data_IF_795779819413
#
_entry.id   IF_795779819413
#
_cell.length_a   1.000
_cell.length_b   1.000
_cell.length_c   1.000
_cell.angle_alpha   90.00
_cell.angle_beta   90.00
_cell.angle_gamma   90.00
#
_symmetry.space_group_name_H-M   'P 1'
#
loop_
_entity.id
_entity.type
_entity.pdbx_description
1 polymer ?
#
# COMPACT_ATOMS: atom_id res chain seq x y z
N UNK A 1 -21.79 -13.85 31.52
CA UNK A 1 -21.09 -15.29 30.33
C UNK A 1 -21.32 -14.52 29.15
N UNK A 2 -22.88 -15.00 28.35
CA UNK A 2 -22.90 -14.19 27.29
C UNK A 2 -22.55 -13.18 26.58
N UNK A 3 -22.49 -12.12 27.72
CA UNK A 3 -22.47 -10.81 27.62
C UNK A 3 -21.01 -10.13 26.63
N UNK A 4 -19.98 -11.09 27.39
CA UNK A 4 -18.19 -10.85 26.99
C UNK A 4 -18.14 -11.46 25.40
N UNK A 5 -18.73 -12.44 24.80
CA UNK A 5 -18.88 -13.33 23.41
C UNK A 5 -19.37 -12.33 22.81
N UNK A 6 -20.63 -11.44 22.77
CA UNK A 6 -21.31 -10.84 22.36
C UNK A 6 -20.90 -9.59 21.71
N UNK A 7 -19.87 -8.66 22.93
CA UNK A 7 -18.75 -7.77 22.76
C UNK A 7 -17.77 -8.06 22.21
N UNK A 8 -16.79 -9.24 21.82
CA UNK A 8 -15.76 -9.67 21.59
C UNK A 8 -16.51 -9.86 19.78
N UNK A 9 -17.44 -10.55 19.98
CA UNK A 9 -17.95 -10.91 18.36
C UNK A 9 -18.18 -9.23 17.47
N UNK A 10 -18.96 -8.39 18.70
CA UNK A 10 -19.62 -7.28 17.49
C UNK A 10 -18.32 -6.29 17.75
N UNK A 11 -16.88 -6.42 18.36
CA UNK A 11 -15.78 -5.47 18.11
C UNK A 11 -15.12 -6.32 16.83
N UNK A 12 -14.93 -7.56 16.88
CA UNK A 12 -14.46 -8.17 15.62
C UNK A 12 -15.46 -8.07 14.28
N UNK A 13 -16.71 -7.82 14.34
CA UNK A 13 -17.42 -7.46 12.77
C UNK A 13 -16.90 -5.70 12.74
N UNK A 14 -17.42 -4.84 13.56
CA UNK A 14 -16.70 -3.98 13.24
C UNK A 14 -15.53 -4.07 12.97
N UNK A 15 -14.50 -4.31 13.02
CA UNK A 15 -12.86 -4.55 12.70
C UNK A 15 -13.33 -5.12 11.11
N UNK A 16 -13.79 -6.17 11.29
CA UNK A 16 -14.24 -6.70 9.65
C UNK A 16 -14.50 -5.80 8.51
N UNK A 17 -15.31 -4.71 9.42
CA UNK A 17 -16.08 -3.69 8.17
C UNK A 17 -15.36 -2.77 7.99
N UNK A 18 -14.26 -2.20 9.01
CA UNK A 18 -13.34 -1.27 8.62
C UNK A 18 -11.70 -1.88 7.59
N UNK A 19 -11.49 -3.72 8.17
CA UNK A 19 -10.82 -4.07 7.36
C UNK A 19 -11.03 -4.30 6.41
N UNK A 20 -11.74 -4.75 5.69
CA UNK A 20 -11.93 -5.35 4.56
C UNK A 20 -13.46 -4.24 3.77
N UNK A 21 -13.58 -3.33 4.17
CA UNK A 21 -14.35 -2.43 3.51
C UNK A 21 -15.71 -3.43 2.90
N UNK A 22 -16.47 -2.21 2.28
CA UNK A 22 -17.90 -2.69 1.77
C UNK A 22 -17.81 -3.39 0.12
N UNK A 23 -16.08 -3.76 -0.10
CA UNK A 23 -15.95 -4.35 -1.20
C UNK A 23 -16.80 -3.97 -2.28
N UNK A 24 -17.04 -2.80 -2.99
CA UNK A 24 -17.84 -1.77 -3.90
C UNK A 24 -16.94 -1.62 -4.65
N UNK A 25 -17.07 -2.09 -6.31
CA UNK A 25 -16.33 -1.56 -7.52
C UNK A 25 -16.52 -0.36 -7.57
N UNK A 26 -15.66 0.31 -8.43
CA UNK A 26 -15.77 1.94 -8.89
C UNK A 26 -16.58 1.65 -10.01
N UNK A 27 -17.46 2.85 -9.64
CA UNK A 27 -18.77 3.24 -10.64
C UNK A 27 -18.24 3.65 -12.01
N UNK A 28 -18.94 3.49 -13.12
CA UNK A 28 -18.42 4.46 -14.51
C UNK A 28 -17.98 6.00 -13.96
N UNK A 29 -19.14 6.59 -13.15
CA UNK A 29 -18.70 7.84 -12.99
C UNK A 29 -17.39 8.05 -12.00
N UNK A 30 -17.07 7.05 -11.56
CA UNK A 30 -15.86 7.59 -10.24
C UNK A 30 -14.95 7.45 -11.64
N UNK A 31 -15.09 5.86 -12.56
CA UNK A 31 -13.76 5.96 -13.61
C UNK A 31 -13.58 7.10 -13.80
N UNK A 32 -14.86 7.81 -14.73
CA UNK A 32 -14.31 8.74 -15.91
C UNK A 32 -14.04 10.25 -14.71
N UNK A 33 -14.27 10.47 -13.52
CA UNK A 33 -13.83 11.20 -12.92
C UNK A 33 -12.38 10.96 -12.81
N UNK A 34 -11.48 9.96 -12.02
CA UNK A 34 -9.92 10.09 -11.72
C UNK A 34 -9.85 9.58 -12.91
N UNK A 35 -10.18 9.23 -14.25
CA UNK A 35 -9.76 9.47 -15.34
C UNK A 35 -8.58 10.89 -15.66
N UNK A 36 -10.05 11.61 -15.78
CA UNK A 36 -9.42 13.20 -16.02
C UNK A 36 -8.58 13.71 -15.15
N UNK A 37 -8.75 13.35 -13.14
CA UNK A 37 -7.29 14.32 -12.35
C UNK A 37 -6.25 13.30 -12.83
N UNK A 38 -6.25 12.03 -13.59
CA UNK A 38 -4.81 11.40 -13.72
C UNK A 38 -4.33 12.73 -15.15
N UNK A 39 -4.96 12.27 -16.20
CA UNK A 39 -4.63 13.25 -17.32
C UNK A 39 -4.19 14.53 -16.93
N UNK A 40 -4.95 15.31 -16.13
CA UNK A 40 -3.88 16.92 -15.50
C UNK A 40 -2.86 16.42 -15.11
N UNK A 41 -3.14 15.51 -13.88
CA UNK A 41 -1.64 15.16 -13.26
C UNK A 41 0.01 14.94 -14.22
N UNK A 42 -0.82 14.25 -15.06
CA UNK A 42 0.26 13.47 -16.19
C UNK A 42 0.39 14.60 -16.80
N UNK A 43 -0.17 15.92 -17.57
CA UNK A 43 0.72 17.09 -18.11
C UNK A 43 0.91 17.82 -17.72
N UNK A 44 0.76 17.29 -16.66
CA UNK A 44 1.47 18.79 -15.03
C UNK A 44 2.59 18.21 -14.52
N UNK A 45 3.22 16.90 -15.33
CA UNK A 45 4.26 15.99 -14.67
C UNK A 45 4.29 15.64 -13.31
N UNK A 46 3.32 15.51 -12.94
CA UNK A 46 3.11 15.04 -11.61
C UNK A 46 2.73 13.51 -11.14
N UNK A 47 2.09 12.56 -12.36
CA UNK A 47 2.56 11.29 -12.58
C UNK A 47 3.36 10.60 -13.51
N UNK A 48 3.82 9.36 -12.56
CA UNK A 48 5.04 8.39 -12.90
C UNK A 48 3.96 7.54 -13.49
N UNK A 49 2.72 7.15 -13.94
CA UNK A 49 1.85 5.78 -14.55
C UNK A 49 1.58 6.35 -15.55
N UNK A 50 1.36 5.60 -16.75
CA UNK A 50 0.39 5.46 -18.00
C UNK A 50 -0.81 5.61 -17.62
N UNK A 51 -1.41 6.36 -18.26
CA UNK A 51 -2.88 7.11 -17.94
C UNK A 51 -3.89 5.83 -18.36
N UNK A 52 -3.57 5.66 -19.64
CA UNK A 52 -3.79 3.86 -20.08
C UNK A 52 -4.21 2.56 -19.08
N UNK A 53 -2.91 2.64 -18.61
CA UNK A 53 -2.92 1.34 -17.45
C UNK A 53 -3.56 1.72 -16.55
N UNK A 54 -3.33 2.95 -15.95
CA UNK A 54 -4.04 3.59 -14.70
C UNK A 54 -5.90 2.99 -14.43
N UNK A 55 -6.23 3.66 -15.68
CA UNK A 55 -7.32 3.39 -16.35
C UNK A 55 -7.98 1.79 -16.36
N UNK A 56 -7.16 1.16 -17.16
CA UNK A 56 -7.49 -0.46 -17.31
C UNK A 56 -7.99 -1.02 -15.70
N UNK A 57 -6.71 -0.72 -14.84
CA UNK A 57 -6.86 -0.51 -13.53
C UNK A 57 -8.23 -0.33 -13.01
N UNK A 58 -8.71 0.69 -12.74
CA UNK A 58 -10.38 0.96 -12.05
C UNK A 58 -10.62 0.18 -13.24
N UNK A 59 -11.14 -0.15 -14.55
CA UNK A 59 -12.23 -0.54 -14.85
C UNK A 59 -12.72 -2.39 -14.81
N UNK A 60 -11.04 -2.92 -14.42
CA UNK A 60 -11.05 -4.13 -13.64
C UNK A 60 -11.25 -4.50 -12.49
N UNK A 61 -11.69 -3.53 -12.12
CA UNK A 61 -12.33 -3.56 -10.04
C UNK A 61 -13.11 -4.54 -9.79
N UNK A 62 -12.86 -5.25 -8.87
CA UNK A 62 -13.73 -5.91 -8.64
C UNK A 62 -14.12 -5.96 -6.87
N UNK A 63 -13.49 -4.49 -6.14
CA UNK A 63 -14.03 -4.33 -5.28
C UNK A 63 -13.12 -4.79 -3.81
N UNK A 64 -12.68 -6.45 -4.51
CA UNK A 64 -11.12 -6.27 -3.42
C UNK A 64 -10.41 -5.83 -3.35
N UNK A 65 -9.66 -6.18 -1.80
CA UNK A 65 -8.18 -5.99 -1.70
C UNK A 65 -7.11 -7.00 -2.73
N UNK A 66 -6.25 -5.97 -2.83
CA UNK A 66 -4.65 -6.56 -3.59
C UNK A 66 -3.39 -5.90 -2.80
N UNK A 67 -2.38 -6.95 -3.26
CA UNK A 67 -1.37 -6.17 -2.72
C UNK A 67 -0.21 -5.70 -4.24
N UNK A 68 0.04 -4.45 -3.33
CA UNK A 68 1.10 -3.70 -4.47
C UNK A 68 2.71 -4.49 -4.15
N UNK A 69 3.07 -4.99 -5.51
CA UNK A 69 4.75 -5.38 -5.39
C UNK A 69 5.17 -3.73 -5.71
N UNK A 70 6.51 -3.44 -5.11
CA UNK A 70 7.19 -2.54 -5.14
C UNK A 70 8.13 -2.81 -4.96
N UNK A 71 9.27 -2.75 -6.59
CA UNK A 71 10.57 -2.45 -6.33
C UNK A 71 11.45 -1.72 -6.43
N UNK A 72 12.75 -1.38 -5.72
CA UNK A 72 13.11 0.07 -5.64
C UNK A 72 14.69 -0.46 -5.66
N UNK A 73 15.38 0.41 -6.79
CA UNK A 73 17.15 1.13 -6.75
C UNK A 73 16.99 2.23 -6.53
N UNK A 74 17.75 2.76 -5.38
CA UNK A 74 18.24 4.46 -4.97
C UNK A 74 18.74 5.05 -6.03
N UNK A 75 19.03 6.34 -5.96
CA UNK A 75 20.20 6.97 -6.80
C UNK A 75 20.82 6.24 -5.61
N UNK A 76 22.69 6.82 -6.26
CA UNK A 76 23.55 6.99 -5.59
C UNK A 76 23.64 8.44 -4.35
N UNK A 77 24.12 7.60 -3.59
CA UNK A 77 24.05 8.97 -2.13
C UNK A 77 25.26 9.67 -2.06
N UNK A 78 25.19 10.86 -2.14
CA UNK A 78 24.27 11.58 -1.26
C UNK A 78 23.04 12.08 -2.54
N UNK A 79 22.22 12.18 -2.13
CA UNK A 79 21.54 13.14 -3.21
C UNK A 79 20.81 14.42 -2.09
N UNK A 80 20.31 15.45 -3.35
CA UNK A 80 20.03 16.55 -3.09
C UNK A 80 18.65 16.59 -2.42
N UNK A 81 18.32 17.18 -0.93
CA UNK A 81 17.11 17.28 -0.14
C UNK A 81 16.13 18.08 -1.55
N UNK A 82 15.15 17.72 -1.98
CA UNK A 82 13.94 19.36 -2.77
C UNK A 82 14.03 19.86 -1.84
N UNK A 83 13.83 20.19 -0.85
CA UNK A 83 13.29 21.59 0.06
C UNK A 83 14.67 22.55 0.58
N UNK A 84 15.37 21.24 0.92
CA UNK A 84 15.97 21.94 1.76
C UNK A 84 17.62 22.41 1.13
N UNK A 85 17.94 21.46 -0.09
CA UNK A 85 18.65 21.55 -1.14
C UNK A 85 20.10 20.98 -0.17
N UNK A 86 20.51 20.65 0.75
CA UNK A 86 21.13 19.89 1.71
C UNK A 86 21.21 18.26 0.58
N UNK A 87 22.56 18.09 0.92
CA UNK A 87 22.88 16.35 0.47
C UNK A 87 22.30 15.54 1.65
N UNK A 88 21.47 14.38 1.21
CA UNK A 88 21.02 13.42 2.63
C UNK A 88 21.39 12.12 1.66
N UNK A 89 21.06 11.20 2.68
CA UNK A 89 21.09 10.06 2.02
C UNK A 89 19.57 9.30 1.35
N UNK A 90 19.74 8.56 -0.14
CA UNK A 90 18.89 8.46 -0.54
C UNK A 90 17.81 7.26 0.34
N UNK A 91 17.48 6.59 1.09
CA UNK A 91 17.20 5.83 2.15
C UNK A 91 16.41 6.48 3.09
N UNK A 92 17.47 7.95 3.46
CA UNK A 92 16.56 8.43 4.45
C UNK A 92 15.50 9.62 3.52
N UNK A 93 15.89 10.13 2.51
CA UNK A 93 14.53 11.19 1.66
C UNK A 93 14.03 9.76 1.65
N UNK A 94 13.61 8.77 1.01
CA UNK A 94 12.47 8.03 1.34
C UNK A 94 11.81 7.38 2.56
N UNK A 95 12.64 7.33 3.33
CA UNK A 95 11.65 7.62 5.37
C UNK A 95 10.58 8.70 5.06
N UNK A 96 11.03 9.88 4.60
CA UNK A 96 10.20 10.95 4.54
C UNK A 96 8.70 10.97 3.81
N UNK A 97 9.23 10.21 2.41
CA UNK A 97 7.93 10.45 1.84
C UNK A 97 7.31 8.82 2.49
N UNK A 98 8.05 7.76 3.02
CA UNK A 98 6.91 6.60 3.32
C UNK A 98 6.28 6.96 4.45
N UNK A 99 7.02 7.41 5.88
CA UNK A 99 6.33 7.91 6.46
C UNK A 99 5.13 8.28 7.27
N UNK A 100 5.14 9.35 6.74
CA UNK A 100 3.20 10.29 6.88
C UNK A 100 2.28 9.34 5.44
N UNK A 101 3.19 9.00 4.12
CA UNK A 101 2.45 8.25 3.37
C UNK A 101 1.66 6.72 3.98
N UNK A 102 2.30 6.18 4.95
CA UNK A 102 2.09 5.01 5.68
C UNK A 102 1.30 5.15 6.52
N UNK A 103 1.06 6.61 7.41
CA UNK A 103 -0.06 6.85 8.47
C UNK A 103 -1.48 6.64 7.58
N UNK A 104 -1.51 7.06 6.41
CA UNK A 104 -2.84 7.48 5.51
C UNK A 104 -3.22 5.93 5.23
N UNK A 105 -1.98 5.23 4.63
CA UNK A 105 -2.54 3.39 4.21
C UNK A 105 -3.05 2.91 5.50
N UNK A 106 -2.36 3.07 6.27
CA UNK A 106 -3.05 2.82 7.60
C UNK A 106 -4.40 3.25 8.41
N UNK A 107 -4.49 4.22 8.10
CA UNK A 107 -6.19 4.89 8.30
C UNK A 107 -7.21 3.99 7.38
N UNK A 108 -6.93 3.68 6.03
CA UNK A 108 -7.84 3.03 5.29
C UNK A 108 -7.59 1.19 5.29
N UNK A 109 -7.03 0.87 6.41
CA UNK A 109 -6.69 -0.52 6.62
C UNK A 109 -5.50 -1.13 5.87
N UNK A 110 -5.14 0.00 4.87
CA UNK A 110 -3.81 -1.04 4.55
C UNK A 110 -2.43 -1.08 5.17
N UNK A 111 -1.66 -1.88 5.08
CA UNK A 111 -0.36 -2.17 5.35
C UNK A 111 0.32 -3.05 5.27
N UNK A 112 2.02 -2.63 5.01
CA UNK A 112 3.15 -3.78 4.88
C UNK A 112 2.53 -4.94 4.83
N UNK A 113 2.66 -5.95 3.69
CA UNK A 113 2.38 -7.64 4.22
C UNK A 113 3.90 -8.24 4.54
N UNK A 114 4.92 -7.12 3.52
CA UNK A 114 6.46 -8.09 3.88
C UNK A 114 7.60 -6.61 3.11
N UNK A 115 8.37 -6.51 3.66
CA UNK A 115 9.46 -5.95 2.59
C UNK A 115 11.08 -6.10 3.05
N UNK A 116 11.76 -6.15 2.52
CA UNK A 116 13.34 -6.85 2.78
C UNK A 116 13.83 -5.96 1.81
N UNK A 117 15.30 -5.85 1.98
CA UNK A 117 16.85 -5.75 1.50
C UNK A 117 16.95 -6.72 0.32
N UNK A 118 17.43 -6.37 -1.06
CA UNK A 118 18.12 -7.64 -1.95
C UNK A 118 19.17 -8.17 -1.28
N UNK A 119 19.51 -9.33 -1.39
CA UNK A 119 21.02 -9.68 -0.98
C UNK A 119 21.51 -10.64 -1.87
N UNK A 120 20.75 -9.95 -3.60
CA UNK A 120 22.20 -10.87 -4.30
C UNK A 120 20.79 -9.56 -6.03
N UNK A 121 21.52 -10.52 -6.62
CA UNK A 121 20.99 -9.90 -8.17
C UNK A 121 19.71 -10.86 -9.09
N UNK A 122 19.45 -10.96 -10.09
CA UNK A 122 18.33 -12.58 -10.57
C UNK A 122 18.96 -13.44 -9.93
N UNK A 123 18.52 -14.31 -9.30
CA UNK A 123 19.23 -15.84 -9.49
C UNK A 123 18.62 -16.86 -11.17
N UNK A 124 17.72 -16.17 -11.18
CA UNK A 124 16.74 -16.94 -12.40
C UNK A 124 15.86 -15.93 -13.25
N UNK A 125 16.32 -15.82 -14.19
CA UNK A 125 16.08 -14.62 -15.46
C UNK A 125 15.80 -15.16 -16.55
N UNK A 126 14.39 -15.31 -17.51
CA UNK A 126 14.26 -15.36 -19.07
C UNK A 126 13.34 -14.32 -19.74
N UNK A 127 13.72 -14.21 -21.23
CA UNK A 127 13.35 -12.82 -21.59
C UNK A 127 13.36 -11.61 -20.99
N UNK A 128 13.85 -11.22 -19.71
CA UNK A 128 13.53 -9.82 -18.98
C UNK A 128 14.89 -8.83 -19.47
N UNK A 129 14.84 -7.41 -19.20
CA UNK A 129 15.74 -7.18 -19.03
C UNK A 129 16.87 -7.29 -18.37
N UNK A 130 18.14 -6.91 -18.12
CA UNK A 130 19.31 -6.76 -17.38
C UNK A 130 18.99 -6.45 -16.48
N UNK A 131 19.83 -7.17 -15.06
CA UNK A 131 19.26 -7.00 -13.67
C UNK A 131 19.50 -5.49 -13.52
N UNK A 132 19.00 -4.41 -12.95
CA UNK A 132 19.19 -3.43 -12.50
C UNK A 132 20.55 -3.08 -11.45
N UNK A 133 20.32 -3.91 -10.48
CA UNK A 133 21.10 -4.18 -8.95
C UNK A 133 19.54 -3.63 -8.29
N UNK A 134 18.64 -3.77 -8.01
CA UNK A 134 17.65 -3.77 -6.80
C UNK A 134 18.54 -3.59 -5.75
N UNK A 135 17.86 -2.57 -4.73
CA UNK A 135 17.87 -2.52 -3.55
C UNK A 135 16.72 -3.31 -2.46
N UNK A 136 15.77 -3.21 -2.88
CA UNK A 136 15.00 -3.68 -1.60
C UNK A 136 13.36 -3.91 -2.51
N UNK A 137 12.70 -4.93 -2.00
CA UNK A 137 11.48 -5.09 -2.44
C UNK A 137 10.16 -5.08 -1.51
N UNK A 138 9.06 -4.45 -1.64
CA UNK A 138 8.16 -4.20 -0.84
C UNK A 138 7.21 -4.77 -0.94
N UNK A 139 5.75 -5.49 -0.52
CA UNK A 139 4.64 -5.87 -0.52
C UNK A 139 3.60 -5.03 0.05
N UNK A 140 2.75 -4.24 0.02
CA UNK A 140 2.32 -3.41 0.02
C UNK A 140 0.40 -3.45 0.21
N UNK A 141 -0.41 -4.24 1.05
CA UNK A 141 -1.73 -4.46 0.90
C UNK A 141 -2.60 -3.26 1.05
N UNK A 142 -3.30 -3.39 -0.33
CA UNK A 142 -4.54 -2.16 -0.24
C UNK A 142 -6.01 -2.68 -0.13
N UNK A 143 -6.91 -2.10 0.91
CA UNK A 143 -8.52 -2.50 0.84
C UNK A 143 -8.73 -2.57 -0.19
N UNK A 144 -8.71 -1.49 -1.31
CA UNK A 144 -9.52 -1.45 -3.13
C UNK A 144 -8.45 -0.89 -4.00
N UNK A 145 -8.51 -0.93 -4.60
CA UNK A 145 -9.08 -0.20 -6.14
C UNK A 145 -8.69 1.19 -5.44
N UNK A 146 -9.99 1.27 -5.11
CA UNK A 146 -10.35 2.88 -5.22
C UNK A 146 -9.59 3.79 -3.70
N UNK A 147 -9.43 2.98 -3.22
CA UNK A 147 -8.54 3.46 -1.63
C UNK A 147 -6.81 3.69 -2.35
N UNK A 148 -6.24 3.06 -2.41
CA UNK A 148 -5.13 3.68 -3.68
C UNK A 148 -5.06 4.83 -4.73
N UNK A 149 -6.20 4.82 -5.09
CA UNK A 149 -6.64 6.07 -5.83
C UNK A 149 -6.46 7.44 -5.17
N UNK A 150 -7.49 7.04 -4.32
CA UNK A 150 -7.56 8.22 -3.29
C UNK A 150 -6.59 8.28 -2.13
N UNK A 151 -5.86 7.86 -2.24
CA UNK A 151 -4.52 8.05 -1.56
C UNK A 151 -3.13 8.59 -2.28
N UNK A 152 -3.23 8.39 -3.23
CA UNK A 152 -2.23 8.22 -4.48
C UNK A 152 -2.28 9.50 -5.24
N UNK A 153 -3.59 9.42 -6.27
CA UNK A 153 -3.67 10.55 -6.98
C UNK A 153 -4.66 11.53 -6.63
N UNK A 154 -5.59 11.33 -5.65
CA UNK A 154 -6.69 12.71 -5.07
C UNK A 154 -6.10 12.98 -3.79
N UNK A 155 -5.31 12.86 -3.54
CA UNK A 155 -4.87 13.57 -2.43
C UNK A 155 -4.33 14.83 -2.59
N UNK A 156 -3.97 15.84 -2.61
CA UNK A 156 -2.98 17.06 -2.67
C UNK A 156 -1.75 16.56 -1.80
N UNK A 157 -2.04 16.50 -0.45
CA UNK A 157 -1.04 16.46 0.67
C UNK A 157 0.24 15.67 -0.07
N UNK A 158 -0.44 14.09 -0.81
CA UNK A 158 0.60 13.17 -1.88
C UNK A 158 1.69 14.04 -2.55
N UNK A 159 0.91 15.04 -3.33
CA UNK A 159 1.67 15.41 -4.47
C UNK A 159 3.06 16.21 -3.99
N UNK A 160 2.64 16.79 -2.71
CA UNK A 160 3.93 17.42 -1.67
C UNK A 160 4.80 16.33 -1.41
N UNK A 161 4.60 15.36 -1.01
CA UNK A 161 6.07 14.06 -0.52
C UNK A 161 6.13 13.38 -1.53
N UNK A 162 5.57 13.05 -3.08
CA UNK A 162 5.95 12.52 -4.07
C UNK A 162 7.64 12.96 -4.67
N UNK A 163 7.83 13.96 -4.32
CA UNK A 163 9.16 14.09 -4.55
C UNK A 163 9.97 13.61 -3.80
N UNK A 164 9.84 13.52 -2.79
CA UNK A 164 11.05 12.64 -2.04
C UNK A 164 11.24 10.89 -2.64
N UNK A 165 10.38 11.01 -3.06
CA UNK A 165 10.47 9.57 -3.60
C UNK A 165 10.87 9.39 -4.94
N UNK A 166 10.87 10.40 -6.14
CA UNK A 166 11.20 10.49 -7.35
C UNK A 166 12.63 11.00 -7.07
N UNK A 167 12.24 12.02 -5.96
CA UNK A 167 14.21 12.44 -5.56
C UNK A 167 15.51 11.20 -5.29
N UNK A 168 14.89 10.30 -4.22
CA UNK A 168 15.53 9.28 -3.66
C UNK A 168 15.93 7.79 -4.76
N UNK A 169 14.89 7.66 -5.37
CA UNK A 169 14.77 6.91 -6.36
C UNK A 169 15.65 6.88 -7.68
N UNK A 170 16.49 5.51 -8.27
CA UNK A 170 16.98 6.37 -9.68
C UNK A 170 16.01 5.08 -10.53
N UNK A 171 15.37 3.64 -9.99
CA UNK A 171 14.62 3.26 -10.86
C UNK A 171 13.31 2.35 -9.66
N UNK A 172 12.03 2.18 -10.43
CA UNK A 172 11.32 1.76 -9.41
C UNK A 172 10.21 1.04 -10.24
N UNK A 173 8.88 0.54 -9.95
CA UNK A 173 8.34 -0.14 -10.53
C UNK A 173 7.17 -1.07 -9.79
N UNK A 174 6.07 -0.38 -9.91
CA UNK A 174 5.31 -1.24 -8.75
C UNK A 174 3.72 -2.15 -9.51
N UNK A 175 3.53 -2.82 -9.45
CA UNK A 175 2.24 -3.94 -9.89
C UNK A 175 1.39 -4.32 -8.84
N UNK A 176 0.45 -4.28 -8.87
CA UNK A 176 -0.52 -4.55 -8.41
C UNK A 176 -0.95 -6.06 -8.26
N UNK A 177 -0.86 -7.04 -7.76
CA UNK A 177 -1.44 -8.41 -7.52
C UNK A 177 -2.37 -8.74 -6.60
N UNK A 178 -3.44 -10.05 -7.40
CA UNK A 178 -4.65 -10.51 -6.20
C UNK A 178 -3.63 -11.50 -5.50
N UNK A 179 -3.78 -11.80 -3.97
CA UNK A 179 -2.89 -13.17 -3.06
C UNK A 179 -4.01 -14.12 -3.77
N UNK A 180 -3.36 -15.33 -4.01
CA UNK A 180 -3.63 -16.60 -4.10
C UNK A 180 -3.49 -17.21 -2.81
N UNK A 181 -2.00 -17.50 -2.60
CA UNK A 181 -1.84 -18.11 -1.40
C UNK A 181 -0.85 -17.50 -0.38
N UNK A 182 -0.71 -17.93 0.78
CA UNK A 182 -0.45 -17.48 1.91
C UNK A 182 -0.62 -18.03 3.12
N UNK A 183 0.69 -17.90 3.59
CA UNK A 183 1.37 -19.22 4.68
C UNK A 183 1.17 -18.53 6.53
N UNK A 184 0.60 -17.20 6.39
CA UNK A 184 0.99 -16.57 7.50
C UNK A 184 -0.60 -16.25 7.63
N UNK A 185 -0.31 -15.91 9.21
CA UNK A 185 -1.87 -15.50 9.60
C UNK A 185 -2.64 -13.98 9.09
N UNK A 186 -3.70 -13.56 8.41
CA UNK A 186 -3.77 -12.38 8.08
C UNK A 186 -4.44 -11.86 9.45
N UNK A 187 -4.50 -10.50 9.60
CA UNK A 187 -4.92 -10.13 10.20
C UNK A 187 -6.12 -9.67 10.95
N UNK A 188 -7.14 -10.73 9.88
CA UNK A 188 -8.36 -11.11 10.09
C UNK A 188 -8.36 -12.26 11.12
N UNK A 189 -7.41 -13.73 11.11
CA UNK A 189 -7.39 -14.65 11.98
C UNK A 189 -6.50 -13.61 13.16
N UNK A 190 -5.98 -13.29 13.21
CA UNK A 190 -4.82 -12.73 14.52
C UNK A 190 -5.67 -11.84 15.04
N UNK A 191 -6.71 -10.97 14.85
CA UNK A 191 -7.47 -10.15 15.50
C UNK A 191 -8.79 -10.65 16.70
N UNK A 192 -9.43 -11.79 15.26
CA UNK A 192 -9.96 -13.34 16.08
C UNK A 192 -9.76 -13.87 17.42
N UNK A 193 -8.86 -14.60 16.94
CA UNK A 193 -7.90 -15.45 17.58
C UNK A 193 -7.44 -14.23 19.33
N UNK A 194 -6.85 -12.97 19.16
CA UNK A 194 -6.98 -12.36 20.19
C UNK A 194 -7.97 -11.78 21.20
N UNK A 195 -9.47 -11.47 20.35
CA UNK A 195 -10.58 -11.19 20.67
C UNK A 195 -11.05 -12.71 21.92
N UNK A 196 -10.87 -13.63 21.15
CA UNK A 196 -11.66 -14.72 21.73
C UNK A 196 -10.43 -15.03 22.93
N UNK A 197 -9.31 -15.04 22.74
CA UNK A 197 -8.53 -15.18 24.03
C UNK A 197 -8.51 -14.36 24.98
N UNK A 198 -8.67 -13.28 24.95
CA UNK A 198 -9.22 -12.01 25.88
C UNK A 198 -10.06 -12.31 25.94
N UNK A 199 -11.78 -12.58 25.78
CA UNK A 199 -12.89 -13.02 26.02
C UNK A 199 -12.84 -14.17 27.10
N UNK A 200 -11.87 -15.53 26.84
CA UNK A 200 -11.51 -16.77 27.62
C UNK A 200 -11.25 -15.89 28.83
N UNK A 201 -10.17 -15.58 28.81
CA UNK A 201 -9.23 -15.07 30.23
C UNK A 201 -10.25 -14.22 31.38
N UNK A 202 -10.59 -13.24 31.07
CA UNK A 202 -12.13 -12.02 31.34
C UNK A 202 -13.27 -13.42 32.09
N UNK A 203 -14.13 -14.02 30.93
CA UNK A 203 -14.69 -14.77 31.63
C UNK A 203 -13.95 -15.66 32.57
N UNK A 204 -13.08 -16.44 32.69
CA UNK A 204 -12.41 -17.19 33.75
C UNK A 204 -11.84 -16.43 34.90
N UNK A 205 -11.75 -14.86 34.95
CA UNK A 205 -11.16 -14.09 35.65
C UNK A 205 -13.07 -13.81 36.71
N UNK A 206 -14.12 -13.61 35.64
CA UNK A 206 -14.86 -13.30 36.54
C UNK A 206 -16.03 -14.79 37.28
N UNK A 207 -15.63 -16.29 37.06
CA UNK A 207 -16.15 -16.97 37.59
C UNK A 207 -15.59 -17.48 38.66
#
# INVERSE_FOLDING_TARGET
MMTIWVIALVVYLAFRLWYDGLRRPLTPDEISHFSKVFQESAENGLSTGEVATLRRFMEEDDGKEFIMVNLVKFNASPVTHPDTGQDIKASALLTEYTQPFMGKILRRAGHPVIAGQAVGGYLDAWNTPENPGWHMAGLVRYRSRRDVILLSFADAEFAKIHKYKIAAMKQTFAFPMQKRVALYASPRITVGLLLALGATLLQLALA
#
